data_IF_254081313178
#
_entry.id   IF_254081313178
#
_cell.length_a   1.000
_cell.length_b   1.000
_cell.length_c   1.000
_cell.angle_alpha   90.00
_cell.angle_beta   90.00
_cell.angle_gamma   90.00
#
_symmetry.space_group_name_H-M   'P 1'
#
loop_
_entity.id
_entity.type
_entity.pdbx_description
1 polymer ?
#
# COMPACT_ATOMS: atom_id res chain seq x y z
N UNK A 1 -15.77 40.68 -47.72
CA UNK A 1 -15.24 40.20 -46.62
C UNK A 1 -16.71 39.03 -46.33
N UNK A 2 -16.20 38.08 -46.96
CA UNK A 2 -16.99 36.54 -46.56
C UNK A 2 -16.92 36.01 -45.16
N UNK A 3 -17.82 36.46 -44.30
CA UNK A 3 -17.92 35.25 -43.08
C UNK A 3 -18.05 34.35 -43.07
N UNK A 4 -17.22 33.33 -42.89
CA UNK A 4 -16.85 32.10 -42.08
C UNK A 4 -18.43 31.73 -41.76
N UNK A 5 -18.98 30.92 -42.54
CA UNK A 5 -20.46 30.13 -42.29
C UNK A 5 -20.74 29.72 -40.56
N UNK A 6 -21.74 29.92 -40.19
CA UNK A 6 -21.91 29.07 -38.86
C UNK A 6 -21.67 28.15 -38.33
N UNK A 7 -21.71 26.91 -39.40
CA UNK A 7 -21.90 25.77 -39.89
C UNK A 7 -20.26 25.20 -39.16
N UNK A 8 -19.51 25.98 -40.18
CA UNK A 8 -18.15 25.78 -40.06
C UNK A 8 -17.96 25.83 -38.40
N UNK A 9 -18.21 26.86 -37.66
CA UNK A 9 -17.94 26.88 -35.83
C UNK A 9 -18.30 25.80 -35.19
N UNK A 10 -20.31 25.58 -35.59
CA UNK A 10 -20.33 24.50 -34.86
C UNK A 10 -19.59 22.67 -35.27
N UNK A 11 -19.25 22.20 -36.39
CA UNK A 11 -18.55 21.52 -36.27
C UNK A 11 -16.97 21.44 -35.90
N UNK A 12 -16.60 22.09 -35.70
CA UNK A 12 -15.09 22.49 -35.31
C UNK A 12 -15.49 22.72 -33.67
N UNK A 13 -17.03 22.88 -33.13
CA UNK A 13 -16.95 22.44 -31.73
C UNK A 13 -17.65 21.37 -30.99
N UNK A 14 -17.89 20.50 -32.26
CA UNK A 14 -18.49 19.06 -31.97
C UNK A 14 -17.87 17.80 -32.33
N UNK A 15 -17.35 18.11 -33.52
CA UNK A 15 -16.28 17.14 -34.32
C UNK A 15 -14.56 17.34 -34.10
N UNK A 16 -14.22 18.58 -34.27
CA UNK A 16 -13.09 19.03 -33.96
C UNK A 16 -12.50 18.65 -32.42
N UNK A 17 -13.68 18.75 -31.18
CA UNK A 17 -13.32 19.16 -30.18
C UNK A 17 -13.30 17.77 -29.68
N UNK A 18 -14.29 16.54 -30.39
CA UNK A 18 -13.96 15.28 -29.65
C UNK A 18 -12.85 14.44 -30.58
N UNK A 19 -12.66 15.13 -31.38
CA UNK A 19 -11.56 14.46 -32.09
C UNK A 19 -10.20 15.03 -31.53
N UNK A 20 -9.79 15.70 -30.95
CA UNK A 20 -8.86 16.17 -29.99
C UNK A 20 -8.83 15.70 -28.85
N UNK A 21 -10.10 15.83 -28.37
CA UNK A 21 -10.15 14.92 -26.76
C UNK A 21 -9.72 13.47 -26.81
N UNK A 22 -9.86 12.94 -28.10
CA UNK A 22 -9.85 11.74 -28.06
C UNK A 22 -8.00 11.59 -28.73
N UNK A 23 -7.26 12.48 -29.35
CA UNK A 23 -6.25 12.18 -29.18
C UNK A 23 -5.21 12.55 -28.23
N UNK A 24 -5.80 13.67 -27.24
CA UNK A 24 -5.05 14.06 -25.91
C UNK A 24 -5.26 13.02 -25.16
N UNK A 25 -6.30 12.21 -25.14
CA UNK A 25 -6.79 10.90 -24.52
C UNK A 25 -5.73 10.08 -24.54
N UNK A 26 -5.49 9.65 -25.78
CA UNK A 26 -4.24 8.62 -26.44
C UNK A 26 -3.10 9.29 -26.04
N UNK A 27 -2.70 10.00 -26.39
CA UNK A 27 -0.71 10.78 -25.89
C UNK A 27 -1.01 10.33 -24.66
N UNK A 28 -2.03 11.32 -23.69
CA UNK A 28 -1.96 10.90 -22.19
C UNK A 28 -1.82 9.37 -21.64
N UNK A 29 -2.57 8.25 -22.40
CA UNK A 29 -2.15 7.41 -22.33
C UNK A 29 -0.91 6.63 -22.71
N UNK A 30 -0.23 7.18 -23.75
CA UNK A 30 0.65 6.42 -24.06
C UNK A 30 1.67 7.24 -23.36
N UNK A 31 2.13 8.62 -23.10
CA UNK A 31 2.71 9.34 -21.78
C UNK A 31 2.86 8.57 -20.26
N UNK A 32 1.78 7.93 -20.15
CA UNK A 32 1.19 7.55 -18.79
C UNK A 32 2.41 5.83 -18.66
N UNK A 33 1.98 5.12 -20.06
CA UNK A 33 2.95 3.99 -20.20
C UNK A 33 4.07 3.93 -20.38
N UNK A 34 4.38 4.97 -21.50
CA UNK A 34 6.59 5.43 -21.06
C UNK A 34 6.74 5.62 -19.75
N UNK A 35 6.30 6.47 -18.44
CA UNK A 35 6.68 7.08 -18.06
C UNK A 35 6.72 5.65 -16.61
N UNK A 36 5.76 4.75 -17.14
CA UNK A 36 5.73 3.71 -16.19
C UNK A 36 6.61 2.68 -16.51
N UNK A 37 7.06 2.30 -18.18
CA UNK A 37 8.07 1.62 -18.36
C UNK A 37 9.47 2.11 -18.05
N UNK A 38 9.89 3.29 -17.73
CA UNK A 38 11.06 4.18 -17.63
C UNK A 38 10.87 3.89 -15.76
N UNK A 39 10.20 3.90 -14.90
CA UNK A 39 10.10 4.07 -13.77
C UNK A 39 10.65 2.54 -13.38
N UNK A 40 9.91 1.24 -14.11
CA UNK A 40 10.54 -0.04 -14.62
C UNK A 40 11.96 0.28 -14.44
N UNK A 41 12.57 0.27 -15.50
CA UNK A 41 13.81 0.37 -16.16
C UNK A 41 14.72 0.89 -15.27
N UNK A 42 14.38 2.18 -14.55
CA UNK A 42 15.14 2.92 -13.72
C UNK A 42 15.65 2.11 -11.79
N UNK A 43 14.33 1.49 -11.77
CA UNK A 43 14.83 0.60 -10.19
C UNK A 43 14.24 -1.04 -10.66
N UNK A 44 14.02 -1.24 -11.44
CA UNK A 44 13.93 -3.22 -12.02
C UNK A 44 15.39 -3.38 -12.56
N UNK A 45 16.15 -2.85 -13.03
CA UNK A 45 17.39 -3.57 -13.87
C UNK A 45 18.24 -3.81 -13.29
N UNK A 46 18.65 -5.09 -13.07
CA UNK A 46 19.41 -6.02 -11.87
C UNK A 46 20.34 -5.77 -12.07
N UNK A 47 21.07 -5.05 -12.95
CA UNK A 47 22.38 -4.54 -12.74
C UNK A 47 22.65 -3.75 -11.66
N UNK A 48 22.97 -4.47 -10.39
CA UNK A 48 23.24 -3.75 -9.03
C UNK A 48 22.52 -2.33 -9.18
N UNK A 49 21.48 -2.43 -7.92
CA UNK A 49 20.50 -1.18 -7.25
C UNK A 49 22.17 -0.82 -6.67
N UNK A 50 22.59 0.26 -7.18
CA UNK A 50 23.67 0.76 -6.51
C UNK A 50 22.89 2.17 -5.99
N UNK A 51 23.56 1.94 -4.20
CA UNK A 51 22.49 2.88 -3.52
C UNK A 51 23.06 4.08 -4.11
N UNK A 52 24.04 4.41 -4.60
CA UNK A 52 24.49 5.87 -5.37
C UNK A 52 23.34 6.41 -6.01
N UNK A 53 23.04 5.58 -7.27
CA UNK A 53 21.81 5.58 -8.53
C UNK A 53 20.62 5.87 -7.23
N UNK A 54 20.15 4.79 -6.59
CA UNK A 54 19.17 5.49 -5.56
C UNK A 54 19.05 6.84 -4.85
N UNK A 55 19.78 7.02 -4.57
CA UNK A 55 20.48 8.59 -3.80
C UNK A 55 19.94 9.63 -4.49
N UNK A 56 20.90 9.32 -5.89
CA UNK A 56 20.49 10.17 -6.72
C UNK A 56 19.40 10.39 -7.04
N UNK A 57 18.38 9.02 -7.59
CA UNK A 57 16.79 9.18 -7.82
C UNK A 57 15.93 10.01 -6.45
N UNK A 58 16.26 9.67 -5.44
CA UNK A 58 16.31 10.66 -4.64
C UNK A 58 16.19 11.79 -4.40
N UNK A 59 17.27 12.43 -4.91
CA UNK A 59 17.54 13.71 -4.29
C UNK A 59 17.78 14.46 -5.54
N UNK A 60 17.43 13.94 -6.51
CA UNK A 60 17.59 14.52 -7.62
C UNK A 60 16.12 15.75 -8.27
N UNK A 61 15.97 16.91 -8.23
CA UNK A 61 14.81 17.36 -8.74
C UNK A 61 13.98 16.99 -9.72
N UNK A 62 14.41 16.80 -10.98
CA UNK A 62 13.72 16.19 -12.09
C UNK A 62 12.87 14.88 -11.77
N UNK A 63 13.61 13.82 -10.78
CA UNK A 63 13.45 12.72 -10.24
C UNK A 63 12.09 12.79 -9.37
N UNK A 64 12.06 14.03 -8.71
CA UNK A 64 11.36 14.36 -7.92
C UNK A 64 9.86 14.97 -8.44
N UNK A 65 10.27 15.61 -9.30
CA UNK A 65 8.98 15.90 -10.23
C UNK A 65 8.19 14.94 -10.61
N UNK A 66 9.08 14.03 -11.64
CA UNK A 66 8.54 13.03 -11.50
C UNK A 66 7.85 11.77 -11.03
N UNK A 67 8.48 12.22 -10.03
CA UNK A 67 7.44 10.56 -8.59
C UNK A 67 8.82 9.64 -7.79
N UNK A 68 9.67 9.87 -9.16
CA UNK A 68 10.46 8.54 -8.89
C UNK A 68 11.46 8.40 -7.72
N UNK A 69 11.64 9.72 -6.94
CA UNK A 69 12.21 10.03 -5.50
C UNK A 69 11.37 8.96 -4.55
N UNK A 70 9.86 8.26 -4.70
CA UNK A 70 9.38 8.25 -3.60
C UNK A 70 9.84 6.28 -3.36
N UNK A 71 9.90 5.46 -5.18
CA UNK A 71 10.28 4.57 -4.76
C UNK A 71 11.55 3.89 -4.65
N UNK A 72 12.62 4.94 -5.03
CA UNK A 72 13.56 5.07 -4.67
C UNK A 72 14.17 4.93 -3.05
N UNK A 73 13.49 6.28 -2.48
CA UNK A 73 13.43 5.96 -1.25
C UNK A 73 12.79 4.82 -0.41
N UNK A 74 12.09 4.04 -0.89
CA UNK A 74 11.75 2.88 -0.41
C UNK A 74 12.65 1.59 -0.84
N UNK A 75 13.00 1.96 -1.80
CA UNK A 75 13.98 0.66 -2.14
C UNK A 75 15.30 0.76 -0.97
N UNK A 76 15.83 2.28 -0.69
CA UNK A 76 16.86 2.66 0.12
C UNK A 76 16.68 2.27 1.60
N UNK A 77 15.06 2.37 1.92
CA UNK A 77 14.81 2.04 3.21
C UNK A 77 14.33 0.53 3.15
N UNK A 78 14.34 -0.03 2.23
CA UNK A 78 14.54 -1.44 2.60
C UNK A 78 15.92 -2.53 2.11
N UNK A 79 16.82 -1.67 1.76
CA UNK A 79 17.83 -1.73 2.18
C UNK A 79 19.05 -1.52 3.32
N UNK A 80 18.34 -0.29 3.41
CA UNK A 80 19.10 0.49 5.04
C UNK A 80 18.59 0.13 6.24
N UNK A 81 16.86 -0.58 6.18
CA UNK A 81 16.93 -1.14 7.32
C UNK A 81 17.39 -2.21 8.17
N UNK A 82 18.27 -2.96 7.45
CA UNK A 82 19.44 -3.74 8.02
C UNK A 82 20.13 -2.71 8.93
N UNK A 83 20.47 -1.89 9.10
CA UNK A 83 21.90 -0.86 10.16
C UNK A 83 20.87 -0.13 11.08
N UNK A 84 19.59 0.48 11.16
CA UNK A 84 19.55 1.21 12.37
C UNK A 84 17.85 1.14 12.38
N UNK A 85 16.99 0.19 12.55
CA UNK A 85 15.58 0.19 13.11
C UNK A 85 15.55 1.28 14.10
N UNK A 86 14.66 2.28 14.75
CA UNK A 86 14.06 3.11 15.32
C UNK A 86 12.74 2.38 15.88
N UNK A 87 12.50 2.08 16.82
CA UNK A 87 11.70 1.06 17.91
C UNK A 87 10.50 1.64 17.57
N UNK A 88 9.10 1.28 16.16
CA UNK A 88 7.85 1.72 16.11
C UNK A 88 7.10 1.38 17.38
N UNK A 89 7.63 0.65 18.97
CA UNK A 89 6.86 0.04 19.52
C UNK A 89 5.98 1.14 20.36
N UNK A 90 4.59 0.93 20.45
CA UNK A 90 3.82 1.96 21.13
C UNK A 90 3.42 1.59 22.50
N UNK A 91 3.95 2.25 23.55
CA UNK A 91 4.00 2.06 24.66
C UNK A 91 2.78 1.79 25.58
N UNK A 92 3.25 0.62 25.95
CA UNK A 92 1.89 -0.44 26.63
C UNK A 92 0.69 0.87 27.27
N UNK A 93 1.20 1.56 28.25
CA UNK A 93 0.48 2.58 28.66
C UNK A 93 -0.52 3.43 28.41
N UNK A 94 -0.01 4.00 26.64
CA UNK A 94 -1.03 4.64 25.71
C UNK A 94 -2.31 3.30 25.41
N UNK A 95 -1.24 2.71 25.08
CA UNK A 95 -2.85 1.28 24.50
C UNK A 95 -3.18 0.88 25.43
N UNK A 96 -3.16 0.51 26.83
CA UNK A 96 -4.06 -0.05 27.76
C UNK A 96 -5.06 0.57 27.82
N UNK A 97 -5.16 1.46 27.77
CA UNK A 97 -6.13 3.34 27.97
C UNK A 97 -7.21 2.52 26.83
N UNK A 98 -6.85 1.72 25.50
CA UNK A 98 -7.43 2.03 24.17
C UNK A 98 -7.53 0.07 24.03
N UNK A 99 -7.12 -0.70 25.08
CA UNK A 99 -7.65 -2.08 24.50
C UNK A 99 -9.25 -2.43 24.91
N UNK A 100 -9.97 -1.47 25.67
CA UNK A 100 -11.30 -1.74 25.52
C UNK A 100 -12.12 -1.38 24.24
N UNK A 101 -11.38 -0.85 23.92
CA UNK A 101 -12.27 -0.28 22.25
C UNK A 101 -12.03 -1.42 21.22
N UNK A 102 -10.66 -2.17 21.53
CA UNK A 102 -10.91 -3.21 19.88
C UNK A 102 -12.34 -4.42 20.06
N UNK A 103 -12.73 -3.93 18.66
CA UNK A 103 -13.28 -4.35 17.87
C UNK A 103 -12.72 -5.55 17.05
N UNK A 104 -12.56 -7.50 17.47
CA UNK A 104 -12.15 -8.42 16.80
C UNK A 104 -13.25 -8.51 15.58
N UNK A 105 -12.07 -8.61 14.09
CA UNK A 105 -12.79 -9.01 13.21
C UNK A 105 -12.18 -10.25 12.67
N UNK A 106 -12.34 -12.28 12.91
CA UNK A 106 -11.98 -12.48 12.95
C UNK A 106 -10.72 -13.04 13.71
N UNK A 107 -9.98 -13.81 13.41
CA UNK A 107 -8.66 -14.27 14.59
C UNK A 107 -7.18 -13.39 14.00
N UNK A 108 -7.45 -12.66 13.53
CA UNK A 108 -6.49 -12.26 12.50
C UNK A 108 -6.76 -10.36 12.56
N UNK A 109 -8.01 -10.03 12.42
CA UNK A 109 -7.71 -8.73 12.61
C UNK A 109 -8.79 -8.08 13.76
N UNK A 110 -8.35 -7.02 14.05
CA UNK A 110 -9.27 -5.97 15.04
C UNK A 110 -9.18 -4.56 14.26
N UNK A 111 -10.19 -4.35 14.81
CA UNK A 111 -10.57 -2.36 14.81
C UNK A 111 -10.55 -2.06 16.22
N UNK A 112 -9.10 -0.89 16.02
CA UNK A 112 -9.51 0.33 17.48
C UNK A 112 -9.59 1.04 17.16
N UNK A 113 -10.68 1.65 17.61
CA UNK A 113 -10.88 3.61 17.40
C UNK A 113 -10.58 4.18 19.49
N UNK A 114 -9.74 4.65 18.52
CA UNK A 114 -9.27 6.17 19.55
C UNK A 114 -9.83 7.28 19.35
N UNK A 115 -10.28 8.08 19.84
CA UNK A 115 -10.98 9.41 19.39
C UNK A 115 -11.44 9.65 18.22
N UNK A 116 -12.19 9.13 18.14
CA UNK A 116 -13.45 8.85 16.63
C UNK A 116 -12.25 8.61 15.25
N UNK A 117 -11.01 8.00 15.76
CA UNK A 117 -10.39 7.68 14.70
C UNK A 117 -9.99 5.94 14.46
N UNK A 118 -10.47 5.27 13.59
CA UNK A 118 -10.17 4.37 13.93
C UNK A 118 -9.05 3.44 13.10
N UNK A 119 -8.37 2.51 13.34
CA UNK A 119 -7.10 1.60 13.14
C UNK A 119 -7.32 0.54 12.97
N UNK A 120 -6.72 -0.40 12.18
CA UNK A 120 -6.73 -1.81 11.88
C UNK A 120 -5.42 -2.37 12.15
N UNK A 121 -5.85 -3.56 12.95
CA UNK A 121 -4.82 -4.20 14.14
C UNK A 121 -4.66 -5.24 12.99
N UNK A 122 -3.59 -5.53 12.71
CA UNK A 122 -3.00 -7.17 12.26
C UNK A 122 -1.99 -7.56 13.38
N UNK A 123 -2.98 -9.03 13.77
CA UNK A 123 -2.41 -10.13 14.92
C UNK A 123 -1.58 -11.05 14.25
N UNK A 124 -0.30 -11.16 14.95
CA UNK A 124 0.67 -12.74 14.08
C UNK A 124 1.20 -13.20 15.49
N UNK A 125 0.77 -14.12 15.86
CA UNK A 125 1.70 -15.34 16.71
C UNK A 125 2.56 -15.57 16.55
N UNK A 126 3.93 -15.32 17.67
CA UNK A 126 5.23 -15.81 17.45
C UNK A 126 5.32 -17.47 18.39
N UNK A 127 4.57 -17.40 18.79
CA UNK A 127 4.39 -18.81 19.83
C UNK A 127 3.27 -19.33 20.34
N UNK A 128 2.73 -20.27 18.86
CA UNK A 128 1.03 -20.11 19.28
C UNK A 128 0.84 -21.32 19.87
N UNK A 129 1.88 -22.51 20.03
CA UNK A 129 1.99 -23.90 20.84
C UNK A 129 2.37 -23.27 22.66
N UNK A 130 3.43 -22.54 22.89
CA UNK A 130 3.60 -22.09 24.55
C UNK A 130 2.34 -21.64 25.21
N UNK A 131 1.85 -22.78 26.30
CA UNK A 131 0.48 -22.02 26.95
C UNK A 131 0.95 -21.10 27.71
N UNK A 132 2.42 -20.68 28.10
CA UNK A 132 2.39 -19.63 29.17
C UNK A 132 3.29 -18.18 28.40
N UNK A 133 3.03 -17.20 28.91
CA UNK A 133 3.45 -16.57 28.17
C UNK A 133 5.06 -16.08 27.63
N UNK A 134 4.72 -16.21 26.42
CA UNK A 134 6.96 -16.12 26.24
C UNK A 134 7.21 -14.69 25.83
N UNK A 135 8.57 -14.31 26.45
CA UNK A 135 9.17 -13.08 25.88
C UNK A 135 9.58 -13.18 24.47
N UNK A 136 9.53 -11.94 24.38
CA UNK A 136 10.28 -11.74 22.37
C UNK A 136 11.68 -11.79 22.80
N UNK A 137 12.34 -12.70 21.90
CA UNK A 137 13.46 -12.64 21.38
C UNK A 137 14.11 -11.35 20.75
N UNK A 138 15.22 -10.74 20.79
CA UNK A 138 15.79 -9.61 20.63
C UNK A 138 16.08 -9.74 19.11
N UNK A 139 16.19 -10.99 18.62
CA UNK A 139 16.06 -11.13 16.62
C UNK A 139 14.93 -11.16 16.20
N UNK A 140 13.80 -11.57 16.93
CA UNK A 140 12.37 -11.16 16.37
C UNK A 140 11.88 -10.17 16.46
N UNK A 141 11.96 -9.20 18.05
CA UNK A 141 12.14 -8.10 18.01
C UNK A 141 12.46 -7.21 16.87
N UNK A 142 13.75 -7.42 16.89
CA UNK A 142 14.28 -6.67 15.33
C UNK A 142 13.47 -6.91 14.36
N UNK A 143 13.02 -7.86 13.76
CA UNK A 143 12.21 -8.20 12.70
C UNK A 143 10.73 -7.52 12.42
N UNK A 144 10.57 -7.66 13.83
CA UNK A 144 9.10 -6.40 13.73
C UNK A 144 9.27 -5.52 13.82
N UNK A 145 10.49 -4.74 14.51
CA UNK A 145 10.93 -3.11 14.17
C UNK A 145 10.97 -3.05 12.75
N UNK A 146 12.04 -3.66 12.03
CA UNK A 146 12.18 -3.58 10.74
C UNK A 146 11.10 -3.70 9.99
N UNK A 147 10.46 -4.56 9.89
CA UNK A 147 8.91 -4.67 8.84
C UNK A 147 8.34 -3.61 9.76
N UNK A 148 7.80 -3.04 10.65
CA UNK A 148 7.09 -2.08 11.19
C UNK A 148 7.62 -0.66 10.71
N UNK A 149 8.82 -0.36 10.79
CA UNK A 149 9.11 0.82 9.81
C UNK A 149 9.26 0.92 8.08
N UNK A 150 9.75 -0.61 7.63
CA UNK A 150 9.26 -0.70 6.01
C UNK A 150 8.12 -0.39 5.62
N UNK A 151 6.92 -0.41 6.77
CA UNK A 151 5.43 -0.63 6.56
C UNK A 151 5.08 1.05 6.81
N UNK A 152 5.90 1.15 7.28
CA UNK A 152 5.44 2.88 8.25
C UNK A 152 6.07 4.13 6.31
N UNK A 153 7.38 3.60 6.37
CA UNK A 153 7.59 4.34 5.18
C UNK A 153 6.13 4.79 4.23
N UNK A 154 6.58 6.45 4.28
CA UNK A 154 5.22 6.71 2.74
C UNK A 154 5.17 6.27 1.30
N UNK A 155 4.31 5.85 1.32
CA UNK A 155 3.93 4.95 -0.08
C UNK A 155 3.06 5.91 -1.05
N UNK A 156 3.41 5.72 -2.04
CA UNK A 156 2.20 5.85 -3.25
C UNK A 156 0.69 5.85 -3.06
N UNK A 157 0.01 6.74 -3.86
CA UNK A 157 -1.32 6.05 -3.50
C UNK A 157 -1.93 4.67 -4.58
N UNK A 158 -0.80 4.42 -5.82
CA UNK A 158 -0.78 3.35 -6.02
C UNK A 158 -0.99 1.61 -5.45
N UNK A 159 -0.04 2.04 -4.52
CA UNK A 159 0.51 0.83 -3.41
C UNK A 159 -1.12 0.37 -2.56
N UNK A 160 -1.89 0.84 -2.73
CA UNK A 160 -2.95 0.90 -1.88
C UNK A 160 -3.42 -0.17 -0.67
N UNK A 161 -1.86 0.52 0.02
CA UNK A 161 -1.67 -0.30 1.32
C UNK A 161 -1.58 1.03 2.68
N UNK A 162 -2.37 0.42 3.75
CA UNK A 162 -2.37 1.26 4.89
C UNK A 162 -1.22 1.34 5.16
N UNK A 163 -0.67 2.76 5.91
CA UNK A 163 0.73 2.80 6.55
C UNK A 163 0.45 2.16 7.45
N UNK A 164 1.55 2.02 8.06
CA UNK A 164 1.92 1.09 9.65
C UNK A 164 1.98 2.24 10.48
N UNK A 165 1.59 2.75 11.59
CA UNK A 165 1.62 3.63 12.45
C UNK A 165 2.51 2.88 14.00
N UNK A 166 2.51 1.68 13.55
CA UNK A 166 3.75 1.01 14.93
C UNK A 166 3.13 -0.14 15.16
N UNK A 167 3.37 -0.74 16.26
CA UNK A 167 3.10 -2.27 16.55
C UNK A 167 3.06 -2.63 18.37
N UNK A 168 2.37 -3.38 18.87
CA UNK A 168 2.25 -3.60 20.35
C UNK A 168 2.24 -5.30 20.86
N UNK A 169 3.10 -5.69 21.82
CA UNK A 169 3.11 -6.93 21.80
C UNK A 169 1.46 -6.70 23.01
N UNK A 170 1.15 -8.12 22.99
CA UNK A 170 -0.10 -9.16 23.83
C UNK A 170 0.35 -10.35 24.45
N UNK A 171 1.21 -9.84 25.44
CA UNK A 171 1.84 -10.91 26.27
C UNK A 171 1.19 -12.50 26.52
N UNK A 172 -0.45 -12.04 27.58
CA UNK A 172 -1.25 -13.17 27.57
C UNK A 172 -1.57 -13.92 25.82
N UNK A 173 -1.10 -13.54 25.23
CA UNK A 173 -1.67 -14.35 23.76
C UNK A 173 -0.76 -14.90 22.90
N UNK A 174 0.73 -14.27 23.28
CA UNK A 174 1.80 -14.32 22.48
C UNK A 174 1.93 -14.03 21.04
N UNK A 175 1.57 -12.87 20.99
CA UNK A 175 1.21 -12.09 19.66
C UNK A 175 1.26 -11.03 19.90
N UNK A 176 1.64 -10.32 18.82
CA UNK A 176 2.03 -8.79 18.53
C UNK A 176 1.25 -8.50 17.21
N UNK A 177 0.61 -6.82 17.53
CA UNK A 177 -0.12 -6.44 16.84
C UNK A 177 -0.03 -5.30 16.01
N UNK A 178 0.58 -5.44 14.67
CA UNK A 178 0.69 -4.42 13.83
C UNK A 178 -0.14 -3.38 13.77
N UNK A 179 -0.70 -2.13 13.90
CA UNK A 179 -1.37 -1.35 14.06
C UNK A 179 -1.43 -0.47 12.61
N UNK A 180 -2.54 0.10 12.12
CA UNK A 180 -2.70 0.55 10.68
C UNK A 180 -3.42 1.58 10.38
N UNK A 181 -3.40 2.93 9.81
CA UNK A 181 -4.13 3.54 9.60
C UNK A 181 -5.17 3.50 8.66
N UNK A 182 -6.50 4.13 9.10
CA UNK A 182 -7.48 4.06 8.02
C UNK A 182 -8.08 5.74 7.58
N UNK A 183 -7.92 5.89 6.74
CA UNK A 183 -8.21 6.94 6.17
C UNK A 183 -9.57 7.18 6.65
N UNK A 184 -9.53 8.49 6.98
CA UNK A 184 -11.39 9.18 6.51
C UNK A 184 -12.37 9.37 5.81
N UNK A 185 -12.92 8.38 6.23
CA UNK A 185 -14.35 8.51 5.60
C UNK A 185 -14.44 7.14 4.91
N UNK A 186 -13.56 6.14 5.12
CA UNK A 186 -13.85 5.05 4.63
C UNK A 186 -14.17 3.87 6.26
N UNK A 187 -14.90 2.86 5.51
CA UNK A 187 -15.38 2.03 6.84
C UNK A 187 -14.53 0.96 7.17
N UNK A 188 -14.35 0.72 8.43
CA UNK A 188 -13.66 0.31 9.52
C UNK A 188 -13.17 -0.64 9.51
N UNK A 189 -14.76 -1.35 8.46
CA UNK A 189 -15.01 -2.84 8.98
C UNK A 189 -13.86 -3.68 7.50
N UNK A 190 -13.08 -4.35 8.28
CA UNK A 190 -12.24 -5.09 7.03
C UNK A 190 -12.73 -6.35 6.29
N UNK A 191 -13.43 -6.36 5.02
CA UNK A 191 -14.55 -7.36 4.73
C UNK A 191 -13.52 -8.01 4.21
N UNK A 192 -13.29 -9.50 3.37
CA UNK A 192 -12.46 -10.21 3.03
C UNK A 192 -13.12 -9.38 1.73
N UNK A 193 -12.02 -9.80 0.49
CA UNK A 193 -12.63 -9.85 -1.08
C UNK A 193 -13.29 -11.26 -1.53
N UNK A 194 -12.32 -12.65 -0.68
CA UNK A 194 -12.92 -13.85 -0.99
C UNK A 194 -14.05 -14.26 -0.30
N UNK A 195 -14.38 -13.41 0.96
CA UNK A 195 -15.58 -13.49 1.53
C UNK A 195 -16.73 -12.46 0.63
N UNK A 196 -16.86 -11.27 0.02
CA UNK A 196 -17.38 -10.63 -0.82
C UNK A 196 -17.78 -11.36 -2.14
N UNK A 197 -16.44 -12.23 -2.69
CA UNK A 197 -16.90 -13.54 -3.64
C UNK A 197 -17.75 -14.17 -3.75
N UNK A 198 -17.73 -15.14 -2.37
CA UNK A 198 -18.58 -15.94 -2.46
C UNK A 198 -19.98 -15.79 -1.83
N UNK A 199 -20.13 -14.67 -0.69
CA UNK A 199 -21.10 -14.28 -0.26
C UNK A 199 -22.34 -14.37 -1.29
N UNK A 200 -23.54 -14.75 -0.74
CA UNK A 200 -24.87 -14.52 -1.18
C UNK A 200 -25.27 -13.82 -0.95
N UNK A 201 -25.19 -12.96 0.13
CA UNK A 201 -26.06 -12.26 0.62
C UNK A 201 -25.33 -10.42 0.16
N UNK A 202 -23.94 -10.29 -0.36
CA UNK A 202 -23.79 -8.98 -0.94
C UNK A 202 -24.06 -9.58 -2.47
N UNK A 203 -24.34 -8.23 -2.94
CA UNK A 203 -24.62 -8.09 -4.66
C UNK A 203 -22.98 -8.29 -5.21
N UNK A 204 -23.29 -9.49 -5.98
CA UNK A 204 -22.25 -10.12 -6.79
C UNK A 204 -21.29 -8.87 -7.53
N UNK A 205 -20.23 -8.62 -7.58
CA UNK A 205 -19.35 -7.46 -8.39
C UNK A 205 -19.58 -8.09 -9.70
N UNK A 206 -19.91 -6.94 -10.73
CA UNK A 206 -20.23 -7.19 -12.43
C UNK A 206 -18.95 -7.31 -12.92
N UNK A 207 -18.86 -7.74 -13.91
CA UNK A 207 -18.11 -8.92 -14.79
C UNK A 207 -16.77 -7.09 -14.74
N UNK A 208 -17.13 -5.80 -15.14
CA UNK A 208 -16.36 -4.61 -15.10
C UNK A 208 -15.69 -4.27 -13.81
N UNK A 209 -16.55 -4.61 -12.67
CA UNK A 209 -15.81 -4.44 -11.26
C UNK A 209 -15.16 -5.56 -11.03
N UNK A 210 -15.11 -6.64 -11.83
CA UNK A 210 -14.00 -7.82 -11.72
C UNK A 210 -12.73 -7.04 -12.18
N UNK A 211 -12.94 -6.69 -13.44
CA UNK A 211 -11.58 -6.72 -14.36
C UNK A 211 -11.08 -5.14 -13.51
N UNK A 212 -11.74 -4.02 -13.23
CA UNK A 212 -11.14 -2.78 -12.62
C UNK A 212 -10.60 -3.81 -11.60
N UNK A 213 -11.02 -4.37 -10.60
CA UNK A 213 -10.00 -5.05 -9.51
C UNK A 213 -9.19 -5.55 -9.89
N UNK A 214 -9.13 -6.75 -10.80
CA UNK A 214 -7.80 -7.58 -11.11
C UNK A 214 -6.84 -6.64 -11.82
N UNK A 215 -7.33 -5.17 -12.40
CA UNK A 215 -6.55 -4.41 -12.81
C UNK A 215 -5.65 -3.59 -11.92
N UNK A 216 -6.59 -3.12 -10.48
CA UNK A 216 -6.34 -2.22 -9.57
C UNK A 216 -4.81 -3.39 -9.01
N UNK A 217 -5.23 -4.65 -8.62
CA UNK A 217 -4.77 -5.66 -7.74
C UNK A 217 -3.22 -6.01 -8.34
N UNK A 218 -2.79 -6.32 -9.92
CA UNK A 218 -1.74 -6.06 -10.33
C UNK A 218 -1.31 -5.19 -10.47
N UNK A 219 -1.35 -3.51 -10.74
CA UNK A 219 -0.96 -2.65 -10.51
C UNK A 219 -0.10 -2.54 -9.40
N UNK A 220 -0.75 -2.98 -8.18
CA UNK A 220 -0.05 -3.45 -6.51
C UNK A 220 0.97 -4.20 -6.03
N UNK A 221 0.51 -5.61 -6.87
CA UNK A 221 1.55 -6.31 -7.04
C UNK A 221 2.80 -6.11 -7.82
N UNK A 222 2.76 -4.94 -8.75
CA UNK A 222 3.70 -4.69 -10.01
C UNK A 222 4.33 -3.35 -9.07
N UNK A 223 4.08 -2.75 -8.31
CA UNK A 223 4.33 -1.48 -7.69
C UNK A 223 5.42 -2.22 -6.57
N UNK A 224 5.02 -3.48 -5.69
CA UNK A 224 5.57 -4.09 -4.81
C UNK A 224 6.72 -4.97 -5.38
N UNK A 225 6.94 -5.39 -6.44
CA UNK A 225 7.74 -6.20 -7.13
C UNK A 225 8.92 -5.26 -7.42
N UNK A 226 8.72 -4.02 -7.89
CA UNK A 226 9.64 -3.08 -8.14
C UNK A 226 10.22 -2.18 -7.16
N UNK A 227 10.15 -2.24 -5.67
CA UNK A 227 10.40 -1.82 -4.65
C UNK A 227 11.10 -3.43 -4.12
N UNK A 228 11.50 -4.05 -4.83
CA UNK A 228 12.20 -5.43 -4.14
C UNK A 228 11.67 -5.81 -3.05
N UNK A 229 10.47 -5.28 -2.20
CA UNK A 229 9.86 -5.73 -0.72
C UNK A 229 9.97 -7.40 -1.02
N UNK A 230 10.16 -8.12 -2.32
CA UNK A 230 9.86 -9.49 -2.39
C UNK A 230 11.15 -10.01 -2.24
N UNK A 231 12.29 -9.77 -1.55
CA UNK A 231 13.54 -10.39 -1.14
C UNK A 231 13.29 -10.98 0.68
N UNK A 232 12.75 -12.52 -0.56
CA UNK A 232 13.51 -13.81 0.42
C UNK A 232 13.57 -14.30 1.61
N UNK A 233 13.38 -13.38 2.87
CA UNK A 233 13.84 -14.39 3.51
C UNK A 233 12.83 -13.62 4.95
N UNK A 234 11.76 -12.68 4.67
CA UNK A 234 11.16 -11.85 5.83
C UNK A 234 9.77 -12.02 5.27
N UNK A 235 9.11 -12.31 4.07
CA UNK A 235 7.77 -11.90 3.44
C UNK A 235 6.87 -13.15 2.91
N UNK A 236 7.60 -14.12 2.95
CA UNK A 236 6.94 -15.48 2.33
C UNK A 236 5.48 -15.40 2.83
N UNK A 237 5.28 -15.69 4.10
CA UNK A 237 3.86 -15.34 4.56
C UNK A 237 3.07 -14.05 4.35
N UNK A 238 3.70 -12.85 3.84
CA UNK A 238 2.76 -11.91 3.87
C UNK A 238 2.27 -11.14 2.90
N UNK A 239 2.54 -12.55 1.60
CA UNK A 239 1.67 -11.72 0.50
C UNK A 239 0.15 -12.13 0.23
N UNK A 240 -0.19 -13.50 1.16
CA UNK A 240 -1.56 -13.96 0.97
C UNK A 240 -2.48 -12.86 1.56
N UNK A 241 -2.43 -12.03 2.22
CA UNK A 241 -3.74 -11.09 3.15
C UNK A 241 -3.68 -10.29 2.65
N UNK A 242 -2.41 -9.59 2.23
CA UNK A 242 -2.58 -8.05 1.47
C UNK A 242 -3.40 -7.14 0.55
N UNK A 243 -3.96 -8.07 -0.21
CA UNK A 243 -5.12 -7.99 -1.24
C UNK A 243 -6.38 -8.16 -1.30
N UNK A 244 -6.46 -8.00 0.13
CA UNK A 244 -7.89 -7.72 0.77
C UNK A 244 -8.08 -6.25 0.20
N UNK A 245 -9.02 -6.13 -0.99
CA UNK A 245 -9.52 -4.58 -1.46
C UNK A 245 -10.33 -4.49 -0.20
N UNK A 246 -9.62 -2.96 0.26
CA UNK A 246 -10.73 -2.42 0.43
C UNK A 246 -12.14 -1.69 -0.20
N UNK A 247 -13.27 -1.86 0.37
CA UNK A 247 -14.59 -1.54 -0.71
C UNK A 247 -14.44 -0.04 -0.78
N UNK A 248 -13.66 0.53 -2.02
CA UNK A 248 -14.11 1.53 -2.88
C UNK A 248 -15.11 1.40 -3.27
#
# INVERSE_FOLDING_TARGET
MKRPRSFQRIRWSLLDKKRVEDIVAEFSELNSRIHESIKLWCLGTSIGVDLRHLRHLESDPNSRVLGFHVDARLQIATTQTAEHATSLEISGSKLARSLPNILRVGEKFGILRINGQAFLLEYRSYSPEAPVPVELDDRTRDLIDKLANLLHQPKEIGFRTPSCVGWFRETNENRVAYVFNIPEGFDASPISLLDVLRSKDLAAPTLGQKFWLALRLSRCISQLQLVKWVSSHLLGGYWVLRCKAWKT
#
